data_IF_663807178058
#
_entry.id   IF_663807178058
#
_cell.length_a   1.000
_cell.length_b   1.000
_cell.length_c   1.000
_cell.angle_alpha   90.00
_cell.angle_beta   90.00
_cell.angle_gamma   90.00
#
_symmetry.space_group_name_H-M   'P 1'
#
loop_
_entity.id
_entity.type
_entity.pdbx_description
1 polymer ?
#
# COMPACT_ATOMS: atom_id res chain seq x y z
N UNK A 1 -8.69 0.27 6.59
CA UNK A 1 -10.27 -0.52 7.03
C UNK A 1 -10.79 -0.38 5.52
N UNK A 2 -11.21 -1.19 5.17
CA UNK A 2 -11.54 -1.04 3.41
C UNK A 2 -13.48 -0.88 3.08
N UNK A 3 -12.97 0.18 2.44
CA UNK A 3 -14.91 0.27 1.98
C UNK A 3 -15.77 1.25 3.57
N UNK A 4 -14.93 2.14 3.63
CA UNK A 4 -15.18 3.06 4.70
C UNK A 4 -14.98 4.07 4.65
N UNK A 5 -15.97 5.04 4.30
CA UNK A 5 -15.96 6.71 3.46
C UNK A 5 -15.15 7.79 4.28
N UNK A 6 -14.45 8.12 3.87
CA UNK A 6 -13.81 9.32 4.60
C UNK A 6 -15.04 10.48 5.63
N UNK A 7 -16.15 10.49 5.11
CA UNK A 7 -17.55 11.28 6.24
C UNK A 7 -18.02 10.31 6.81
N UNK A 8 -17.40 9.01 7.33
CA UNK A 8 -17.89 8.21 8.42
C UNK A 8 -16.56 8.04 9.16
N UNK A 9 -15.58 8.37 9.27
CA UNK A 9 -14.36 7.53 9.33
C UNK A 9 -14.40 8.07 11.04
N UNK A 10 -15.29 9.51 11.60
CA UNK A 10 -15.06 10.41 13.06
C UNK A 10 -15.39 9.19 13.68
N UNK A 11 -16.01 8.49 14.02
CA UNK A 11 -16.96 7.21 14.80
C UNK A 11 -15.60 6.46 15.09
N UNK A 12 -15.32 5.75 13.43
CA UNK A 12 -14.64 4.77 13.70
C UNK A 12 -13.26 4.87 14.11
N UNK A 13 -12.56 6.46 14.43
CA UNK A 13 -11.04 6.58 14.65
C UNK A 13 -11.32 7.23 16.40
N UNK A 14 -12.41 7.70 16.58
CA UNK A 14 -12.53 7.80 18.11
C UNK A 14 -12.57 5.97 18.99
N UNK A 15 -13.09 5.30 17.95
CA UNK A 15 -13.20 3.62 18.59
C UNK A 15 -11.46 3.11 18.85
N UNK A 16 -10.55 3.01 17.41
CA UNK A 16 -9.60 2.76 17.44
C UNK A 16 -8.94 3.37 18.15
N UNK A 17 -8.44 4.95 18.26
CA UNK A 17 -7.88 5.31 19.03
C UNK A 17 -8.11 5.19 20.71
N UNK A 18 -9.70 4.88 21.45
CA UNK A 18 -9.39 4.97 22.49
C UNK A 18 -8.66 3.09 22.97
N UNK A 19 -8.98 2.03 22.06
CA UNK A 19 -8.35 1.10 22.25
C UNK A 19 -6.86 1.04 21.46
N UNK A 20 -6.19 2.41 21.48
CA UNK A 20 -4.38 2.07 21.11
C UNK A 20 -4.35 1.43 19.88
N UNK A 21 -5.31 1.84 18.93
CA UNK A 21 -5.12 1.10 17.37
C UNK A 21 -4.79 2.35 16.71
N UNK A 22 -4.36 2.42 15.75
CA UNK A 22 -4.09 2.65 14.36
C UNK A 22 -5.12 2.54 13.06
N UNK A 23 -5.48 3.71 12.93
CA UNK A 23 -6.21 3.45 11.50
C UNK A 23 -5.70 3.97 10.22
N UNK A 24 -5.45 2.78 9.86
CA UNK A 24 -4.81 2.33 8.74
C UNK A 24 -6.32 3.01 7.55
N UNK A 25 -6.02 4.04 6.69
CA UNK A 25 -6.96 4.59 5.94
C UNK A 25 -6.58 4.24 4.23
N UNK A 26 -7.38 4.18 3.40
CA UNK A 26 -7.10 3.85 2.10
C UNK A 26 -7.46 5.02 1.01
N UNK A 27 -6.36 5.22 0.20
CA UNK A 27 -6.71 6.33 -0.97
C UNK A 27 -6.43 5.39 -2.53
N UNK A 28 -7.21 5.69 -3.42
CA UNK A 28 -7.03 5.15 -5.01
C UNK A 28 -6.96 6.26 -5.75
N UNK A 29 -6.66 6.25 -7.06
CA UNK A 29 -6.93 7.36 -8.05
C UNK A 29 -8.00 7.71 -8.49
N UNK A 30 -9.44 7.09 -8.09
CA UNK A 30 -10.43 7.90 -8.52
C UNK A 30 -10.50 8.68 -6.98
N UNK A 31 -9.98 8.70 -5.49
CA UNK A 31 -10.30 10.00 -5.00
C UNK A 31 -10.00 11.02 -5.24
N UNK A 32 -11.36 11.76 -4.63
CA UNK A 32 -11.18 13.12 -4.75
C UNK A 32 -10.09 14.47 -3.86
N UNK A 33 -9.28 15.38 -4.79
CA UNK A 33 -8.86 16.16 -3.74
C UNK A 33 -9.16 16.30 -2.17
N UNK A 34 -10.30 16.66 -2.50
CA UNK A 34 -11.49 16.94 -0.74
C UNK A 34 -11.36 15.61 -0.12
N UNK A 35 -11.60 14.52 -0.64
CA UNK A 35 -11.61 13.25 0.18
C UNK A 35 -10.34 12.72 0.45
N UNK A 36 -9.10 13.72 -0.35
CA UNK A 36 -7.96 13.11 0.03
C UNK A 36 -7.48 14.30 1.66
N UNK A 37 -7.82 15.49 1.51
CA UNK A 37 -7.64 15.64 3.00
C UNK A 37 -8.08 15.23 4.12
N UNK A 38 -9.16 15.04 3.88
CA UNK A 38 -10.09 14.26 5.09
C UNK A 38 -9.37 12.60 5.27
N UNK A 39 -8.84 12.13 4.55
CA UNK A 39 -8.12 10.75 4.40
C UNK A 39 -6.74 11.16 5.59
N UNK A 40 -6.05 12.28 4.97
CA UNK A 40 -4.55 12.57 5.16
C UNK A 40 -4.56 13.09 6.87
N UNK A 41 -6.12 13.67 7.28
CA UNK A 41 -6.22 13.98 8.46
C UNK A 41 -6.53 12.98 9.62
N UNK A 42 -7.04 12.04 9.17
CA UNK A 42 -7.58 10.68 9.97
C UNK A 42 -6.32 9.68 9.93
N UNK A 43 -5.69 9.77 9.35
CA UNK A 43 -4.90 8.56 9.02
C UNK A 43 -3.98 8.62 10.17
N UNK A 44 -3.36 7.75 10.91
CA UNK A 44 -2.92 6.55 11.68
C UNK A 44 -1.87 5.93 11.30
N UNK A 45 -0.49 5.73 11.92
CA UNK A 45 0.26 4.29 11.49
C UNK A 45 1.03 4.52 10.02
N UNK A 46 0.00 4.70 9.21
CA UNK A 46 0.71 5.09 7.60
C UNK A 46 -0.88 5.17 6.73
N UNK A 47 -0.69 5.70 5.55
CA UNK A 47 -2.16 5.81 4.54
C UNK A 47 -1.88 4.66 3.36
N UNK A 48 -2.39 4.28 3.17
CA UNK A 48 -2.39 3.14 2.01
C UNK A 48 -3.00 3.62 0.62
N UNK A 49 -2.05 3.60 -0.54
CA UNK A 49 -2.67 3.89 -1.89
C UNK A 49 -2.69 2.98 -2.40
N UNK A 50 -4.38 2.45 -3.03
CA UNK A 50 -4.29 1.20 -4.03
C UNK A 50 -4.45 1.83 -5.02
N UNK A 51 -3.15 1.36 -6.19
CA UNK A 51 -2.87 1.62 -7.29
C UNK A 51 -3.14 0.02 -7.90
N UNK A 52 -4.16 0.59 -9.03
CA UNK A 52 -5.26 -0.25 -9.94
C UNK A 52 -3.72 -0.90 -11.01
N UNK A 53 -2.45 -0.89 -10.66
CA UNK A 53 -1.96 -1.71 -11.78
C UNK A 53 -2.23 -3.13 -11.74
N UNK A 54 -3.23 -3.75 -11.75
CA UNK A 54 -3.22 -5.21 -11.99
C UNK A 54 -4.73 -5.24 -12.32
N UNK A 55 -5.67 -4.62 -12.59
CA UNK A 55 -7.38 -4.97 -12.92
C UNK A 55 -6.82 -5.13 -14.43
N UNK A 56 -7.44 -6.49 -15.19
CA UNK A 56 -7.22 -7.06 -16.12
C UNK A 56 -7.65 -6.63 -17.30
N UNK A 57 -6.71 -5.76 -17.98
CA UNK A 57 -6.95 -5.15 -19.12
C UNK A 57 -6.68 -3.88 -19.58
N UNK A 58 -6.10 -3.21 -18.59
CA UNK A 58 -5.26 -1.79 -18.57
C UNK A 58 -3.84 -2.01 -19.02
N UNK A 59 -3.64 -2.32 -19.88
CA UNK A 59 -1.83 -2.70 -20.31
C UNK A 59 -0.97 -2.01 -19.99
N UNK A 60 -1.68 -0.60 -20.03
CA UNK A 60 -1.03 0.82 -19.65
C UNK A 60 -1.49 1.32 -18.22
N UNK A 61 -2.02 1.00 -17.12
CA UNK A 61 -1.84 2.32 -16.14
C UNK A 61 -0.90 3.22 -16.34
N UNK A 62 -1.14 4.48 -16.60
CA UNK A 62 -0.25 5.88 -16.48
C UNK A 62 0.33 5.38 -15.01
N UNK A 63 1.55 4.92 -14.95
CA UNK A 63 2.16 5.24 -13.98
C UNK A 63 3.05 6.61 -13.73
N UNK A 64 2.65 7.23 -14.19
CA UNK A 64 3.35 9.08 -14.16
C UNK A 64 1.94 9.20 -13.23
N UNK A 65 0.69 8.85 -13.97
CA UNK A 65 -0.19 9.42 -12.66
C UNK A 65 -0.83 8.71 -11.83
N UNK A 66 -0.42 7.39 -11.40
CA UNK A 66 0.20 7.40 -10.11
C UNK A 66 1.07 7.80 -9.41
N UNK A 67 2.90 8.03 -9.73
CA UNK A 67 3.28 8.93 -9.53
C UNK A 67 3.26 10.05 -8.78
N UNK A 68 2.55 10.97 -9.58
CA UNK A 68 2.38 12.10 -9.66
C UNK A 68 0.73 12.18 -8.22
N UNK A 69 -0.13 11.03 -8.22
CA UNK A 69 -1.05 11.37 -6.79
C UNK A 69 0.30 11.00 -5.71
N UNK A 70 1.01 9.85 -5.18
CA UNK A 70 1.78 9.19 -4.63
C UNK A 70 2.52 10.61 -3.94
N UNK A 71 2.78 11.35 -4.77
CA UNK A 71 3.97 12.52 -4.35
C UNK A 71 2.86 13.76 -3.72
N UNK A 72 1.82 13.91 -4.21
CA UNK A 72 1.05 14.67 -3.68
C UNK A 72 0.25 14.30 -2.39
N UNK A 73 -0.12 13.10 -2.55
CA UNK A 73 -0.68 12.37 -0.89
C UNK A 73 0.49 12.34 0.30
N UNK A 74 1.72 12.18 -0.22
CA UNK A 74 3.18 12.49 1.10
C UNK A 74 2.99 13.96 0.98
N UNK A 75 2.88 14.69 0.53
CA UNK A 75 3.16 16.24 0.29
C UNK A 75 2.12 16.53 1.32
N UNK A 76 1.33 15.98 1.74
CA UNK A 76 -0.22 16.44 2.57
C UNK A 76 0.22 15.38 3.97
N UNK A 77 -0.01 14.42 3.66
CA UNK A 77 0.25 13.28 4.66
C UNK A 77 1.09 13.37 5.87
N UNK A 78 0.57 13.81 7.30
CA UNK A 78 1.90 13.43 8.55
C UNK A 78 2.53 12.06 8.38
N UNK A 79 1.62 10.93 7.99
CA UNK A 79 2.17 9.68 8.26
C UNK A 79 2.93 9.11 7.00
N UNK A 80 3.41 8.21 7.09
CA UNK A 80 4.27 7.34 5.66
C UNK A 80 3.18 6.91 4.64
N UNK A 81 3.23 7.46 3.20
CA UNK A 81 2.04 6.98 2.35
C UNK A 81 2.86 5.78 2.07
N UNK A 82 2.19 4.18 1.61
CA UNK A 82 2.68 3.27 1.61
C UNK A 82 1.73 2.67 0.26
N UNK A 83 2.55 2.43 -1.07
CA UNK A 83 1.48 2.00 -2.55
C UNK A 83 1.50 0.00 -2.04
N UNK A 84 -0.01 -0.58 -2.79
CA UNK A 84 0.04 -1.53 -2.23
C UNK A 84 -0.82 -1.85 -3.95
N UNK A 85 -0.45 -2.92 -4.68
CA UNK A 85 -1.26 -3.48 -6.16
C UNK A 85 -0.27 -3.67 -6.86
N UNK A 86 -0.48 -5.00 -7.23
CA UNK A 86 0.80 -5.55 -8.72
C UNK A 86 2.16 -5.61 -8.39
N UNK A 87 2.94 -5.15 -7.14
CA UNK A 87 3.82 -5.36 -6.74
C UNK A 87 3.87 -6.93 -6.49
N UNK A 88 4.86 -7.84 -7.55
CA UNK A 88 4.91 -9.17 -7.41
C UNK A 88 6.59 -9.06 -7.70
N UNK A 89 7.46 -8.62 -7.63
CA UNK A 89 9.09 -8.38 -7.96
C UNK A 89 10.04 -7.27 -7.42
N UNK A 90 10.79 -7.45 -7.55
CA UNK A 90 11.91 -6.45 -7.04
C UNK A 90 11.65 -5.39 -7.58
N UNK A 91 11.81 -5.53 -9.22
CA UNK A 91 11.77 -4.78 -9.89
C UNK A 91 10.48 -3.37 -9.97
N UNK A 92 9.26 -4.58 -9.70
CA UNK A 92 8.24 -3.58 -9.65
C UNK A 92 7.79 -2.73 -8.35
N UNK A 93 8.58 -3.46 -7.27
CA UNK A 93 8.70 -2.63 -5.77
C UNK A 93 9.76 -1.27 -5.84
N UNK A 94 10.64 -1.62 -6.51
CA UNK A 94 11.67 -0.56 -6.75
C UNK A 94 10.89 0.97 -7.65
N UNK A 95 10.18 0.40 -8.95
CA UNK A 95 9.65 1.26 -9.55
C UNK A 95 8.63 2.27 -8.40
N UNK A 96 7.74 1.39 -8.12
CA UNK A 96 7.23 1.69 -6.82
C UNK A 96 7.78 2.82 -5.54
N UNK A 97 8.47 2.64 -4.99
CA UNK A 97 9.39 3.17 -4.05
C UNK A 97 9.75 4.29 -4.26
N UNK A 98 9.87 4.85 -5.35
CA UNK A 98 9.86 5.86 -5.66
C UNK A 98 9.63 6.96 -5.11
N UNK A 99 8.21 6.95 -5.69
CA UNK A 99 6.84 7.82 -5.07
C UNK A 99 6.31 7.77 -4.07
N UNK A 100 6.69 6.40 -3.27
CA UNK A 100 5.89 6.12 -2.25
C UNK A 100 7.20 6.03 -0.66
N UNK A 101 6.56 5.90 0.58
CA UNK A 101 7.83 5.93 1.42
C UNK A 101 7.86 4.11 1.74
N UNK A 102 7.35 3.25 1.07
CA UNK A 102 6.84 1.71 1.52
C UNK A 102 5.94 1.05 0.05
N UNK A 103 6.14 -0.32 0.13
CA UNK A 103 5.38 -0.85 -0.52
C UNK A 103 4.56 -2.03 0.30
N UNK A 104 3.50 -2.50 0.03
CA UNK A 104 2.50 -3.78 0.49
C UNK A 104 2.51 -4.76 -0.62
N UNK A 105 3.23 -5.91 -0.32
CA UNK A 105 3.02 -7.09 -1.34
C UNK A 105 1.86 -8.65 -0.70
N UNK A 106 0.63 -8.23 -1.11
CA UNK A 106 0.09 -9.83 -1.26
C UNK A 106 0.15 -10.82 -1.72
N UNK A 107 -1.09 -10.47 -2.46
CA UNK A 107 -1.18 -11.83 -3.12
C UNK A 107 0.28 -12.52 -4.07
N UNK A 108 1.21 -11.71 -4.92
CA UNK A 108 2.38 -12.45 -4.73
C UNK A 108 3.51 -13.65 -3.77
N UNK A 109 3.21 -12.97 -2.76
CA UNK A 109 3.86 -13.34 -1.39
C UNK A 109 2.65 -14.68 -1.23
N UNK A 110 1.55 -14.70 -0.73
CA UNK A 110 0.45 -16.04 -0.79
C UNK A 110 0.75 -16.85 -1.92
N UNK A 111 1.08 -16.37 -3.14
CA UNK A 111 1.01 -17.27 -4.45
C UNK A 111 2.53 -17.94 -4.23
N UNK A 112 3.62 -17.29 -3.46
CA UNK A 112 4.75 -18.52 -3.50
C UNK A 112 4.80 -19.03 -2.16
N UNK A 113 3.54 -19.35 -0.88
CA UNK A 113 3.78 -20.32 0.13
C UNK A 113 2.58 -21.29 0.00
N UNK A 114 2.08 -20.80 -1.13
CA UNK A 114 0.67 -21.68 -1.34
C UNK A 114 1.13 -23.27 -1.77
N UNK A 115 1.85 -23.89 -1.85
CA UNK A 115 2.46 -24.97 -2.81
C UNK A 115 3.80 -25.10 -1.54
N UNK A 116 3.65 -24.58 0.03
CA UNK A 116 4.74 -25.25 1.28
C UNK A 116 4.05 -26.17 1.91
N UNK A 117 5.13 -27.13 1.73
CA UNK A 117 4.52 -28.62 2.24
C UNK A 117 4.80 -28.45 3.84
N UNK A 118 5.26 -27.50 4.65
CA UNK A 118 5.41 -27.55 6.06
C UNK A 118 5.77 -26.12 6.34
N UNK A 119 5.92 -25.70 7.71
CA UNK A 119 5.93 -24.23 8.03
C UNK A 119 7.38 -23.62 8.04
N UNK A 120 8.49 -24.76 8.15
CA UNK A 120 9.85 -24.30 7.69
C UNK A 120 10.02 -24.10 6.31
N UNK A 121 9.21 -24.38 5.22
CA UNK A 121 9.27 -24.41 3.92
C UNK A 121 8.56 -23.20 3.53
N UNK A 122 7.52 -22.68 4.08
CA UNK A 122 7.00 -21.93 3.80
C UNK A 122 7.95 -20.48 4.50
N UNK A 123 8.77 -20.66 5.38
CA UNK A 123 9.45 -19.59 6.03
C UNK A 123 10.58 -19.44 4.99
N UNK A 124 11.32 -20.22 4.55
CA UNK A 124 12.21 -20.37 3.49
C UNK A 124 11.71 -19.65 2.08
N UNK A 125 10.60 -19.90 1.29
CA UNK A 125 9.90 -19.39 0.38
C UNK A 125 9.66 -18.05 0.45
N UNK A 126 8.89 -17.73 1.93
CA UNK A 126 8.64 -16.80 2.70
C UNK A 126 10.25 -15.41 2.10
N UNK A 127 11.42 -15.85 2.71
CA UNK A 127 12.58 -15.17 3.14
C UNK A 127 13.12 -15.18 1.26
N UNK A 128 13.20 -16.15 0.48
CA UNK A 128 13.54 -16.54 -0.87
C UNK A 128 12.92 -14.73 -1.78
N UNK A 129 11.32 -15.28 -1.58
CA UNK A 129 10.76 -13.94 -2.29
C UNK A 129 11.34 -12.27 -1.74
N UNK A 130 10.82 -12.10 -0.47
CA UNK A 130 11.25 -10.72 0.33
C UNK A 130 12.63 -10.03 0.13
N UNK A 131 13.37 -11.06 -0.24
CA UNK A 131 15.21 -10.87 0.82
C UNK A 131 15.34 -9.95 -0.63
N UNK A 132 15.03 -10.21 -2.21
CA UNK A 132 15.30 -9.66 -3.50
C UNK A 132 14.38 -8.05 -3.09
N UNK A 133 12.88 -7.93 -2.70
CA UNK A 133 12.30 -7.03 -2.87
C UNK A 133 13.18 -6.01 -1.70
N UNK A 134 13.58 -6.59 -0.85
CA UNK A 134 14.13 -5.45 0.29
C UNK A 134 15.26 -4.83 -0.06
N UNK A 135 16.22 -5.40 -0.51
CA UNK A 135 17.56 -5.29 -1.45
C UNK A 135 16.71 -4.33 -2.89
N UNK A 136 16.20 -4.39 -3.37
CA UNK A 136 15.87 -3.53 -4.20
C UNK A 136 15.29 -1.95 -3.65
N UNK A 137 14.29 -2.05 -1.93
CA UNK A 137 14.19 -1.13 -1.87
C UNK A 137 15.66 -0.17 -0.91
N UNK A 138 15.76 -1.00 -0.42
CA UNK A 138 17.40 -0.07 -0.27
C UNK A 138 18.32 0.58 -0.80
N UNK A 139 18.03 -0.07 -1.96
CA UNK A 139 18.83 1.17 -3.20
C UNK A 139 17.83 2.15 -3.92
N UNK A 140 16.80 1.93 -3.54
CA UNK A 140 15.83 3.16 -3.93
C UNK A 140 15.98 4.73 -4.06
#
# INVERSE_FOLDING_TARGET
>A
LVDLPPEELAETLAIFTAAGLDLIVLASPTTSDERIGLLCDAARGYLYYVSFAGVTGADHLDTRAAGDRLRQLRARSAVPVVAGFGIKDAASAKAMAVDADGVVVGSALVAALAEAASPQAARERALAFLTPLRQALDQA
#
